data_IF_384177657782
#
_entry.id   IF_384177657782
#
_cell.length_a   1.000
_cell.length_b   1.000
_cell.length_c   1.000
_cell.angle_alpha   90.00
_cell.angle_beta   90.00
_cell.angle_gamma   90.00
#
_symmetry.space_group_name_H-M   'P 1'
#
loop_
_entity.id
_entity.type
_entity.pdbx_description
1 polymer ?
#
# COMPACT_ATOMS: atom_id res chain seq x y z
N UNK A 1 8.52 -7.12 3.68
CA UNK A 1 7.79 -6.88 4.56
C UNK A 1 6.41 -7.32 4.57
N UNK A 2 5.80 -8.26 5.72
CA UNK A 2 4.13 -8.77 5.01
C UNK A 2 3.17 -7.23 4.99
N UNK A 3 2.63 -7.66 4.38
CA UNK A 3 1.43 -6.66 4.44
C UNK A 3 0.66 -6.89 5.81
N UNK A 4 -0.25 -6.10 6.30
CA UNK A 4 -1.16 -6.59 7.87
C UNK A 4 -2.40 -7.09 7.13
N UNK A 5 -3.13 -7.22 5.85
CA UNK A 5 -4.14 -7.76 5.10
C UNK A 5 -3.86 -8.75 4.82
N UNK A 6 -2.48 -9.06 4.33
CA UNK A 6 -2.10 -10.72 3.93
C UNK A 6 -1.83 -11.10 5.50
N UNK A 7 -1.16 -10.79 6.82
CA UNK A 7 -1.26 -11.56 7.73
C UNK A 7 -2.25 -11.61 8.63
N UNK A 8 -3.71 -10.79 8.24
CA UNK A 8 -5.14 -11.09 8.69
C UNK A 8 -5.41 -12.25 8.13
N UNK A 9 -5.52 -12.65 6.43
CA UNK A 9 -5.97 -13.55 6.10
C UNK A 9 -4.97 -14.67 6.65
N UNK A 10 -3.94 -14.77 6.65
CA UNK A 10 -2.89 -16.19 7.61
C UNK A 10 -4.07 -16.33 9.14
N UNK A 11 -3.94 -15.12 9.80
CA UNK A 11 -4.69 -15.37 11.46
C UNK A 11 -5.89 -16.18 10.82
N UNK A 12 -7.02 -15.39 10.18
CA UNK A 12 -8.76 -16.32 9.93
C UNK A 12 -8.17 -17.42 9.54
N UNK A 13 -7.40 -18.06 8.36
CA UNK A 13 -7.26 -19.37 8.20
C UNK A 13 -6.81 -20.35 8.76
N UNK A 14 -5.78 -19.68 10.52
CA UNK A 14 -5.99 -20.45 11.21
C UNK A 14 -6.60 -20.65 12.52
N UNK A 15 -7.38 -19.75 12.43
CA UNK A 15 -9.05 -20.03 13.04
C UNK A 15 -10.31 -20.55 12.49
N UNK A 16 -9.84 -20.93 10.99
CA UNK A 16 -10.85 -21.98 10.57
C UNK A 16 -10.23 -23.04 10.21
N UNK A 17 -9.37 -23.50 11.20
CA UNK A 17 -8.43 -24.48 12.14
C UNK A 17 -7.34 -25.25 10.90
N UNK A 18 -6.86 -24.70 10.15
CA UNK A 18 -5.64 -24.68 9.21
C UNK A 18 -4.07 -24.63 10.09
N UNK A 19 -3.54 -25.44 10.03
CA UNK A 19 -1.93 -25.21 10.41
C UNK A 19 -1.65 -24.06 9.85
N UNK A 20 -0.68 -23.98 11.02
CA UNK A 20 0.26 -22.40 10.63
C UNK A 20 1.19 -22.60 9.29
N UNK A 21 1.44 -23.90 8.90
CA UNK A 21 2.51 -23.84 7.51
C UNK A 21 1.35 -24.17 6.74
N UNK A 22 -0.09 -24.83 6.81
CA UNK A 22 -1.13 -24.76 5.58
C UNK A 22 -1.41 -23.36 5.10
N UNK A 23 -1.95 -22.52 6.51
CA UNK A 23 -2.39 -21.35 6.45
C UNK A 23 -0.97 -20.17 5.67
N UNK A 24 0.26 -20.05 5.77
CA UNK A 24 1.25 -19.75 5.38
C UNK A 24 1.34 -19.78 4.25
N UNK A 25 1.20 -21.01 3.12
CA UNK A 25 1.38 -21.58 2.06
C UNK A 25 0.18 -21.23 1.13
N UNK A 26 -1.06 -20.98 1.89
CA UNK A 26 -1.98 -20.83 1.05
C UNK A 26 -2.58 -19.26 1.32
N UNK A 27 -1.34 -18.16 1.90
CA UNK A 27 -1.60 -16.41 1.59
C UNK A 27 0.07 -16.18 1.00
N UNK A 28 0.70 -17.17 0.11
CA UNK A 28 2.07 -17.16 -0.23
C UNK A 28 2.78 -17.02 0.58
N UNK A 29 3.05 -17.87 1.84
CA UNK A 29 3.70 -17.18 2.23
C UNK A 29 5.06 -18.62 2.74
N UNK A 30 5.90 -18.53 3.30
CA UNK A 30 6.80 -19.59 3.93
C UNK A 30 6.38 -19.83 5.62
N UNK A 31 6.54 -21.30 5.98
CA UNK A 31 6.17 -21.49 7.52
C UNK A 31 7.09 -20.48 8.85
N UNK A 32 7.77 -19.67 8.16
CA UNK A 32 8.07 -19.19 9.15
C UNK A 32 7.74 -17.64 9.11
N UNK A 33 7.64 -17.01 8.13
CA UNK A 33 6.47 -15.85 7.33
C UNK A 33 5.68 -15.89 8.58
N UNK A 34 4.40 -17.11 8.12
CA UNK A 34 3.09 -17.47 8.94
C UNK A 34 3.26 -17.00 10.05
N UNK A 35 4.43 -17.62 10.62
CA UNK A 35 4.86 -18.06 12.48
C UNK A 35 4.64 -16.53 13.09
N UNK A 36 5.60 -15.16 12.35
CA UNK A 36 6.30 -13.91 12.63
C UNK A 36 4.55 -13.40 12.27
N UNK A 37 3.64 -13.42 11.12
CA UNK A 37 2.75 -12.72 10.67
C UNK A 37 1.55 -12.79 11.69
N UNK A 38 1.28 -14.18 12.30
CA UNK A 38 0.43 -14.58 13.30
C UNK A 38 1.02 -13.73 14.25
N UNK A 39 2.13 -13.66 14.94
CA UNK A 39 2.63 -13.05 16.26
C UNK A 39 2.55 -11.21 16.40
N UNK A 40 2.78 -10.90 15.27
CA UNK A 40 2.95 -9.34 15.13
C UNK A 40 1.69 -8.61 14.82
N UNK A 41 0.59 -9.59 14.24
CA UNK A 41 -0.88 -9.19 14.27
C UNK A 41 -1.25 -9.43 15.28
N UNK A 42 -0.75 -10.29 16.22
CA UNK A 42 -1.56 -10.30 17.81
C UNK A 42 -1.27 -9.22 18.39
N UNK A 43 0.36 -9.50 18.59
CA UNK A 43 0.88 -8.51 19.56
C UNK A 43 -0.20 -6.80 19.26
N UNK A 44 0.40 -6.58 17.71
CA UNK A 44 -0.94 -5.16 17.01
C UNK A 44 -1.79 -5.18 17.96
N UNK A 45 -2.78 -5.69 17.59
CA UNK A 45 -4.52 -6.10 18.37
C UNK A 45 -4.36 -6.44 19.85
N UNK A 46 -2.95 -6.41 20.25
CA UNK A 46 -3.36 -7.08 22.23
C UNK A 46 -3.91 -7.84 22.53
N UNK A 47 -3.73 -8.88 21.90
CA UNK A 47 -4.09 -10.51 21.67
C UNK A 47 -3.03 -11.99 21.97
N UNK A 48 -3.55 -12.52 22.51
CA UNK A 48 -2.56 -13.87 22.94
C UNK A 48 -2.56 -14.55 21.13
N UNK A 49 -0.90 -14.64 20.68
CA UNK A 49 -0.60 -14.93 19.97
C UNK A 49 -0.54 -16.87 19.85
N UNK A 50 -0.72 -17.24 20.96
CA UNK A 50 -0.88 -18.86 21.61
C UNK A 50 -2.08 -19.50 20.23
N UNK A 51 -1.64 -20.65 19.87
CA UNK A 51 -2.48 -21.32 19.10
C UNK A 51 -3.70 -22.03 19.64
N UNK A 52 -3.61 -21.77 21.07
CA UNK A 52 -4.50 -22.80 21.93
C UNK A 52 -5.61 -21.47 22.39
N UNK A 53 -4.69 -20.62 22.39
CA UNK A 53 -5.89 -19.13 22.69
C UNK A 53 -6.93 -19.22 21.50
N UNK A 54 -6.41 -19.25 20.18
CA UNK A 54 -6.79 -19.06 19.08
C UNK A 54 -7.98 -20.22 18.61
N UNK A 55 -8.05 -21.35 18.86
CA UNK A 55 -8.19 -22.72 18.97
C UNK A 55 -9.63 -21.98 19.98
N UNK A 56 -9.51 -21.74 21.02
CA UNK A 56 -10.13 -21.41 21.97
C UNK A 56 -11.70 -20.50 21.69
N UNK A 57 -11.51 -19.60 21.03
CA UNK A 57 -12.19 -18.30 20.34
C UNK A 57 -11.79 -18.25 18.85
N UNK A 58 -12.13 -18.95 18.31
CA UNK A 58 -11.62 -18.80 16.67
C UNK A 58 -12.56 -17.52 16.37
N UNK A 59 -13.83 -17.72 16.46
CA UNK A 59 -14.89 -16.50 16.09
C UNK A 59 -14.38 -15.32 16.62
N UNK A 60 -13.32 -14.94 17.51
CA UNK A 60 -12.75 -13.49 17.56
C UNK A 60 -12.04 -13.12 17.15
N UNK A 61 -11.07 -14.40 17.05
CA UNK A 61 -9.94 -14.08 15.69
C UNK A 61 -10.22 -13.71 14.25
N UNK A 62 -11.04 -14.32 14.02
CA UNK A 62 -11.79 -14.28 12.59
C UNK A 62 -12.36 -12.82 12.48
N UNK A 63 -13.38 -12.05 13.48
CA UNK A 63 -13.80 -10.98 13.72
C UNK A 63 -12.98 -9.84 13.60
N UNK A 64 -11.59 -10.05 14.23
CA UNK A 64 -10.30 -9.38 14.35
C UNK A 64 -9.97 -8.90 13.11
N UNK A 65 -9.48 -10.75 12.30
CA UNK A 65 -8.67 -10.54 10.92
C UNK A 65 -9.81 -9.72 10.15
N UNK A 66 -10.85 -9.57 10.09
CA UNK A 66 -12.12 -9.32 8.78
C UNK A 66 -12.11 -8.10 9.40
N UNK A 67 -11.85 -7.37 10.58
CA UNK A 67 -11.93 -5.62 10.81
C UNK A 67 -10.99 -5.19 10.29
N UNK A 68 -9.57 -5.94 10.11
CA UNK A 68 -8.22 -5.70 9.53
C UNK A 68 -8.56 -5.44 7.84
N UNK A 69 -9.03 -6.95 7.29
CA UNK A 69 -9.03 -6.80 5.97
C UNK A 69 -10.23 -5.97 5.30
N UNK A 70 -10.75 -5.33 5.66
CA UNK A 70 -11.92 -4.60 5.84
C UNK A 70 -11.31 -2.82 5.67
N UNK A 71 -10.51 -2.20 5.75
CA UNK A 71 -9.86 -1.52 6.03
C UNK A 71 -8.55 -1.35 5.00
N UNK A 72 -8.52 -0.19 4.11
CA UNK A 72 -8.18 -0.62 2.69
C UNK A 72 -6.62 0.08 3.36
N UNK A 73 -6.69 0.88 4.05
CA UNK A 73 -4.81 1.00 4.53
C UNK A 73 -4.47 0.25 4.74
N UNK A 74 -4.77 -1.33 5.21
CA UNK A 74 -3.62 -2.06 5.56
C UNK A 74 -3.06 -3.12 4.74
N UNK A 75 -3.59 -2.97 3.48
CA UNK A 75 -3.22 -2.93 2.20
C UNK A 75 -2.01 -2.20 1.74
N UNK A 76 -1.62 -0.75 2.41
CA UNK A 76 -0.58 -0.47 2.19
C UNK A 76 0.63 -0.54 3.60
N UNK A 77 2.15 -1.00 3.00
CA UNK A 77 2.86 -1.20 4.14
C UNK A 77 2.78 -0.04 5.37
N UNK A 78 3.22 -0.65 6.18
CA UNK A 78 3.26 -0.02 7.81
C UNK A 78 3.67 1.58 7.97
N UNK A 79 5.36 1.00 6.87
CA UNK A 79 6.39 1.66 6.72
C UNK A 79 5.72 3.37 6.02
N UNK A 80 5.18 3.01 5.15
CA UNK A 80 4.60 3.91 4.29
C UNK A 80 3.57 4.71 4.76
N UNK A 81 2.55 3.79 5.97
CA UNK A 81 1.40 4.41 6.61
C UNK A 81 1.67 4.99 7.43
N UNK A 82 2.95 4.75 8.59
CA UNK A 82 3.26 5.55 9.24
C UNK A 82 4.28 6.97 8.51
N UNK A 83 4.76 7.18 7.12
CA UNK A 83 5.37 8.10 6.81
C UNK A 83 4.15 9.05 6.32
N UNK A 84 3.17 8.87 5.66
CA UNK A 84 2.33 9.30 5.09
C UNK A 84 1.03 9.89 6.64
N UNK A 85 1.05 9.32 7.55
CA UNK A 85 0.44 9.97 8.60
C UNK A 85 1.54 11.65 9.32
N UNK A 86 2.69 11.02 8.98
CA UNK A 86 3.49 12.14 9.40
C UNK A 86 3.91 13.18 8.32
N UNK A 87 4.02 12.42 7.22
CA UNK A 87 4.59 13.75 6.05
C UNK A 87 2.71 14.17 5.50
N UNK A 88 1.55 13.68 6.13
CA UNK A 88 0.39 14.41 5.56
C UNK A 88 -0.31 15.17 6.81
N UNK A 89 0.14 15.28 7.81
CA UNK A 89 -0.15 15.41 9.41
C UNK A 89 -1.42 14.73 9.69
N UNK A 90 -1.29 13.34 9.39
CA UNK A 90 -2.96 13.01 9.85
C UNK A 90 -2.95 12.80 11.37
N UNK A 91 -4.10 12.88 11.97
CA UNK A 91 -4.33 12.51 13.58
C UNK A 91 -4.07 11.14 13.53
N UNK A 92 -4.70 10.10 12.98
CA UNK A 92 -4.94 8.80 12.68
C UNK A 92 -4.83 8.32 11.00
N UNK A 93 -3.54 7.00 11.54
CA UNK A 93 -4.13 6.15 10.55
C UNK A 93 -5.47 5.86 9.78
N UNK A 94 -6.46 6.23 10.58
CA UNK A 94 -7.52 6.05 10.09
C UNK A 94 -8.59 6.95 9.22
N UNK A 95 -7.75 8.22 8.84
CA UNK A 95 -7.65 8.90 7.90
C UNK A 95 -7.27 8.45 6.45
N UNK A 96 -6.42 7.57 6.03
CA UNK A 96 -5.43 7.08 5.32
C UNK A 96 -6.66 6.01 4.51
N UNK A 97 -7.50 7.26 3.95
CA UNK A 97 -8.34 6.52 2.82
C UNK A 97 -7.90 6.56 1.62
N UNK A 98 -8.72 5.42 0.51
CA UNK A 98 -8.30 5.96 -1.17
C UNK A 98 -8.97 7.51 -1.25
N UNK A 99 -10.31 7.49 -1.18
CA UNK A 99 -10.73 8.91 -1.32
C UNK A 99 -9.87 9.97 -1.19
N UNK A 100 -9.19 9.83 0.46
CA UNK A 100 -8.37 10.90 0.65
C UNK A 100 -7.11 11.14 -0.31
N UNK A 101 -6.30 10.23 -0.48
CA UNK A 101 -5.36 10.46 -1.27
C UNK A 101 -6.07 10.82 -2.78
N UNK A 102 -6.53 10.14 -3.03
CA UNK A 102 -7.16 10.71 -4.46
C UNK A 102 -7.11 11.78 -4.73
N UNK A 103 -7.88 12.58 -3.88
CA UNK A 103 -7.68 14.38 -3.66
C UNK A 103 -6.81 14.62 -3.68
N UNK A 104 -5.33 14.35 -4.09
CA UNK A 104 -4.01 14.71 -3.49
C UNK A 104 -3.57 14.50 -5.53
N UNK A 105 -2.61 15.51 -5.45
CA UNK A 105 -1.90 15.22 -6.37
C UNK A 105 -0.43 14.84 -6.44
N UNK A 106 -0.10 13.66 -7.15
CA UNK A 106 1.28 13.50 -6.88
C UNK A 106 2.51 14.42 -6.50
N UNK A 107 2.56 15.61 -6.97
CA UNK A 107 2.96 16.72 -6.62
C UNK A 107 3.03 17.01 -4.98
N UNK A 108 1.98 17.21 -4.64
CA UNK A 108 1.80 17.62 -3.12
C UNK A 108 2.23 16.29 -2.36
N UNK A 109 2.37 15.31 -2.99
CA UNK A 109 3.13 14.19 -2.06
C UNK A 109 4.61 14.04 -2.06
N UNK A 110 4.82 14.24 -3.41
CA UNK A 110 6.48 14.49 -3.35
C UNK A 110 7.34 15.75 -2.64
N UNK A 111 5.94 17.03 -2.33
CA UNK A 111 6.94 18.12 -1.53
C UNK A 111 6.71 17.58 0.03
N UNK A 112 5.45 16.93 0.51
CA UNK A 112 5.36 16.35 1.41
C UNK A 112 6.69 15.46 2.12
N UNK A 113 7.46 15.32 1.32
CA UNK A 113 8.77 14.39 1.06
C UNK A 113 8.40 12.78 1.28
N UNK A 114 7.08 12.85 0.03
CA UNK A 114 6.77 10.67 -0.23
C UNK A 114 7.67 10.81 -1.64
N UNK A 115 8.87 9.57 -1.23
CA UNK A 115 9.71 9.44 -2.68
C UNK A 115 8.73 8.77 -3.48
N UNK A 116 9.61 8.78 -4.75
CA UNK A 116 9.32 8.53 -5.88
C UNK A 116 8.74 6.96 -6.03
N UNK A 117 9.32 6.37 -5.61
CA UNK A 117 8.96 4.73 -5.12
C UNK A 117 8.20 4.35 -4.13
N UNK A 118 7.92 5.07 -3.13
CA UNK A 118 6.73 5.22 -2.43
C UNK A 118 5.45 5.80 -3.36
N UNK A 119 5.38 6.70 -4.44
CA UNK A 119 4.40 7.28 -4.92
C UNK A 119 3.50 6.27 -5.79
N UNK A 120 4.44 5.31 -6.70
CA UNK A 120 4.21 4.20 -7.16
C UNK A 120 3.04 3.20 -6.17
N UNK A 121 3.77 3.30 -5.31
CA UNK A 121 3.18 2.27 -4.12
C UNK A 121 1.67 2.43 -4.08
N UNK A 122 1.83 3.85 -3.67
CA UNK A 122 0.66 4.84 -3.58
C UNK A 122 -0.45 4.41 -4.63
N UNK A 123 0.06 5.06 -5.91
CA UNK A 123 -0.76 4.85 -7.27
C UNK A 123 -1.38 3.55 -7.24
N UNK A 124 -0.72 2.35 -7.28
CA UNK A 124 -1.14 0.89 -7.71
C UNK A 124 -2.18 0.57 -6.49
N UNK A 125 -1.88 1.03 -4.80
CA UNK A 125 -2.86 0.56 -4.04
C UNK A 125 -3.92 1.81 -4.51
N UNK A 126 -4.19 2.96 -5.04
CA UNK A 126 -5.82 3.69 -5.41
C UNK A 126 -6.08 3.04 -6.66
N UNK A 127 -5.03 2.16 -7.60
CA UNK A 127 -5.66 1.91 -8.97
C UNK A 127 -6.71 0.35 -8.18
N UNK A 128 -5.60 -0.36 -7.11
CA UNK A 128 -6.59 -1.64 -6.90
C UNK A 128 -8.00 -0.99 -6.14
N UNK A 129 -8.22 -0.22 -5.53
CA UNK A 129 -9.21 0.29 -5.33
C UNK A 129 -9.77 1.14 -6.06
N UNK A 130 -9.81 1.54 -7.55
CA UNK A 130 -10.58 1.89 -8.82
C UNK A 130 -10.54 3.67 -8.90
N UNK A 131 -9.41 3.94 -7.99
CA UNK A 131 -9.07 5.54 -8.06
C UNK A 131 -7.76 5.84 -8.34
N UNK A 132 -7.24 6.74 -8.96
CA UNK A 132 -6.05 7.72 -8.67
C UNK A 132 -5.92 8.97 -8.34
N UNK A 133 -4.56 9.43 -8.20
CA UNK A 133 -4.23 10.44 -7.57
C UNK A 133 -5.15 11.44 -8.49
N UNK A 134 -4.83 12.64 -8.25
CA UNK A 134 -5.32 13.87 -8.97
C UNK A 134 -4.52 14.18 -9.66
N UNK A 135 -4.84 14.12 -11.38
CA UNK A 135 -4.07 14.65 -12.52
C UNK A 135 -4.18 16.02 -12.51
N UNK A 136 -3.11 16.40 -12.70
CA UNK A 136 -2.56 18.10 -12.79
C UNK A 136 -1.66 17.84 -13.48
N UNK A 137 -0.97 18.89 -14.47
CA UNK A 137 0.09 19.41 -15.21
C UNK A 137 1.35 19.75 -14.09
N UNK A 138 2.80 19.47 -14.22
CA UNK A 138 3.81 19.39 -13.47
C UNK A 138 3.70 21.01 -13.41
N UNK A 139 3.99 21.12 -11.70
CA UNK A 139 4.19 22.79 -12.03
C UNK A 139 5.51 23.31 -11.61
N UNK A 140 6.77 22.58 -11.92
CA UNK A 140 7.85 22.92 -11.83
C UNK A 140 9.05 21.85 -12.67
N UNK A 141 9.65 23.01 -13.39
CA UNK A 141 10.88 22.27 -13.93
C UNK A 141 11.82 20.96 -13.17
N UNK A 142 12.05 20.84 -12.06
CA UNK A 142 12.61 20.02 -11.56
C UNK A 142 11.41 18.56 -11.62
N UNK A 143 9.88 18.87 -11.79
CA UNK A 143 8.90 17.83 -11.93
C UNK A 143 9.08 17.29 -13.24
N UNK A 144 9.15 18.04 -14.32
CA UNK A 144 9.06 17.66 -15.76
C UNK A 144 10.25 16.84 -16.50
N UNK A 145 11.40 17.60 -15.19
CA UNK A 145 13.19 16.78 -15.27
C UNK A 145 12.43 15.60 -14.76
N UNK A 146 11.64 15.34 -13.83
CA UNK A 146 11.83 14.29 -13.17
C UNK A 146 11.17 12.75 -14.03
N UNK A 147 9.76 13.31 -14.83
CA UNK A 147 9.12 12.74 -15.99
C UNK A 147 9.28 12.25 -17.34
N UNK A 148 10.77 13.26 -17.68
CA UNK A 148 11.55 12.85 -18.71
C UNK A 148 12.27 11.59 -18.27
N UNK A 149 13.03 12.11 -17.83
CA UNK A 149 13.85 10.70 -16.84
C UNK A 149 12.93 9.07 -16.60
N UNK A 150 11.68 9.30 -16.16
CA UNK A 150 10.60 8.30 -15.96
C UNK A 150 10.42 7.44 -17.12
N UNK A 151 9.97 8.15 -18.36
CA UNK A 151 9.95 7.91 -19.53
C UNK A 151 11.23 7.73 -20.95
N UNK A 152 12.12 8.21 -20.35
CA UNK A 152 13.31 7.12 -20.75
C UNK A 152 13.79 6.08 -20.13
N UNK A 153 13.73 5.99 -18.89
CA UNK A 153 13.95 4.52 -18.06
C UNK A 153 12.77 3.48 -18.53
N UNK A 154 11.56 4.09 -19.06
CA UNK A 154 10.57 3.24 -19.47
C UNK A 154 10.55 2.48 -20.51
N UNK A 155 11.15 3.47 -21.51
CA UNK A 155 11.19 3.03 -23.00
C UNK A 155 12.52 2.21 -22.98
N UNK A 156 13.86 2.59 -22.45
CA UNK A 156 14.69 1.67 -22.50
C UNK A 156 14.39 0.28 -21.49
N UNK A 157 13.29 -0.30 -20.77
CA UNK A 157 13.06 -0.96 -20.72
C UNK A 157 12.07 -2.17 -21.67
N UNK A 158 11.80 -0.92 -22.74
CA UNK A 158 10.89 -1.42 -24.03
C UNK A 158 9.84 -1.50 -23.52
N UNK A 159 9.01 -0.89 -22.83
CA UNK A 159 7.74 -0.01 -22.34
C UNK A 159 7.85 0.93 -23.78
N UNK A 160 5.96 0.98 -23.74
CA UNK A 160 5.19 1.70 -24.61
C UNK A 160 4.92 3.17 -23.96
N UNK A 161 5.91 4.22 -23.96
CA UNK A 161 5.79 5.72 -23.86
C UNK A 161 5.08 6.80 -25.00
N UNK A 162 5.14 6.03 -26.04
CA UNK A 162 4.46 7.44 -27.02
C UNK A 162 3.36 8.57 -26.34
N UNK A 163 2.72 7.60 -25.57
CA UNK A 163 1.28 8.89 -25.26
C UNK A 163 1.91 9.55 -24.56
N UNK A 164 2.90 9.08 -23.27
CA UNK A 164 3.33 10.00 -22.59
C UNK A 164 4.33 11.23 -22.59
N UNK A 165 4.66 10.18 -23.65
CA UNK A 165 5.85 11.22 -24.45
C UNK A 165 5.15 12.70 -25.28
N UNK A 166 3.89 12.38 -26.01
CA UNK A 166 3.72 13.43 -26.66
C UNK A 166 3.11 14.50 -25.58
N UNK A 167 2.30 13.64 -24.08
CA UNK A 167 1.78 14.64 -23.44
C UNK A 167 2.85 15.81 -23.06
N UNK A 168 3.67 15.31 -22.71
CA UNK A 168 4.96 16.06 -22.74
C UNK A 168 5.33 16.82 -23.38
N UNK A 169 5.56 16.71 -24.50
CA UNK A 169 5.84 17.97 -25.68
C UNK A 169 4.52 18.56 -25.89
N UNK A 170 3.32 18.60 -25.87
CA UNK A 170 2.64 19.22 -25.86
C UNK A 170 2.37 20.67 -24.18
N UNK A 171 3.26 19.92 -23.59
CA UNK A 171 3.24 20.86 -22.44
C UNK A 171 4.52 22.02 -22.59
N UNK A 172 5.51 21.47 -22.96
CA UNK A 172 6.69 22.06 -23.69
C UNK A 172 6.32 23.29 -24.75
N UNK A 173 5.31 22.55 -25.74
CA UNK A 173 4.86 23.78 -26.15
C UNK A 173 3.96 24.87 -26.18
N UNK A 174 3.78 25.03 -24.73
CA UNK A 174 2.77 25.58 -24.11
C UNK A 174 3.21 26.93 -23.44
N UNK A 175 4.73 26.83 -22.72
CA UNK A 175 5.18 27.65 -22.18
C UNK A 175 6.95 28.59 -23.48
N UNK A 176 6.19 28.16 -24.61
CA UNK A 176 7.25 28.90 -25.86
C UNK A 176 6.24 30.08 -25.90
#
# INVERSE_FOLDING_TARGET
MILDSVKARVLASVADGLSVPEAARANGLNPNQGRSAIWSLCRHLKVSADLEAIRADPKKYRDLAASIAKQARYELRSTLRDRLRGALHLRSDNELTPDYLSNLTPEMLLNAGVTGASLGEIQEWLVTNKQSLKRRPPDSPQHVTTIKRAIFLLDAFGFDVAKAQSQLRHLEDQEE
#
